data_IF_566189245836
#
_entry.id   IF_566189245836
#
_cell.length_a   1.000
_cell.length_b   1.000
_cell.length_c   1.000
_cell.angle_alpha   90.00
_cell.angle_beta   90.00
_cell.angle_gamma   90.00
#
_symmetry.space_group_name_H-M   'P 1'
#
loop_
_entity.id
_entity.type
_entity.pdbx_description
1 polymer ?
#
# COMPACT_ATOMS: atom_id res chain seq x y z
N UNK A 1 21.43 4.78 13.40
CA UNK A 1 21.43 4.90 12.08
C UNK A 1 19.96 3.87 11.82
N UNK A 2 18.58 3.73 11.81
CA UNK A 2 17.57 3.31 11.61
C UNK A 2 18.66 1.95 10.60
N UNK A 3 17.89 0.55 10.46
CA UNK A 3 18.55 -0.58 9.82
C UNK A 3 20.21 -0.38 9.82
N UNK A 4 20.81 -0.56 10.59
CA UNK A 4 22.24 -0.54 11.13
C UNK A 4 22.74 -1.72 10.62
N UNK A 5 21.88 -2.91 11.41
CA UNK A 5 21.95 -4.37 11.74
C UNK A 5 20.73 -4.98 10.49
N UNK A 6 19.68 -4.29 9.78
CA UNK A 6 18.99 -5.33 9.07
C UNK A 6 20.12 -5.79 7.85
N UNK A 7 19.80 -7.33 7.69
CA UNK A 7 20.59 -7.91 6.89
C UNK A 7 20.45 -7.79 5.52
N UNK A 8 19.51 -6.59 5.14
CA UNK A 8 19.28 -6.20 3.77
C UNK A 8 19.41 -4.81 3.91
N UNK A 9 20.61 -3.74 4.76
CA UNK A 9 20.78 -2.90 4.87
C UNK A 9 21.27 -2.18 3.54
N UNK A 10 22.02 -2.90 2.61
CA UNK A 10 22.72 -2.98 1.48
C UNK A 10 21.64 -2.68 0.68
N UNK A 11 20.93 -3.20 0.20
CA UNK A 11 19.37 -3.65 -0.49
C UNK A 11 18.73 -2.46 -0.30
N UNK A 12 18.66 -2.17 0.66
CA UNK A 12 17.60 -1.08 0.93
C UNK A 12 18.02 0.50 0.90
N UNK A 13 19.46 0.64 1.05
CA UNK A 13 20.25 1.68 0.72
C UNK A 13 20.37 1.99 -0.91
N UNK A 14 20.59 0.77 -1.49
CA UNK A 14 20.39 0.78 -2.79
C UNK A 14 19.18 1.60 -3.71
N UNK A 15 17.87 0.94 -2.92
CA UNK A 15 16.45 1.48 -3.44
C UNK A 15 16.25 2.98 -2.71
N UNK A 16 16.75 3.18 -1.80
CA UNK A 16 16.35 4.44 -1.59
C UNK A 16 17.19 5.41 -2.32
N UNK A 17 19.11 5.08 -2.37
CA UNK A 17 19.80 5.99 -3.23
C UNK A 17 19.48 6.07 -4.63
N UNK A 18 19.36 4.99 -5.22
CA UNK A 18 19.25 4.73 -6.56
C UNK A 18 17.73 4.46 -7.53
N UNK A 19 16.64 4.23 -6.37
CA UNK A 19 15.29 3.52 -7.06
C UNK A 19 15.59 2.23 -7.27
N UNK A 20 13.97 1.50 -7.05
CA UNK A 20 14.19 0.16 -7.24
C UNK A 20 14.51 -0.38 -8.18
N UNK A 21 15.27 -1.37 -8.58
CA UNK A 21 15.32 -2.05 -9.94
C UNK A 21 14.62 -3.50 -10.17
N UNK A 22 14.64 -3.96 -11.11
CA UNK A 22 14.07 -5.37 -11.57
C UNK A 22 14.85 -6.21 -12.33
N UNK A 23 14.84 -7.46 -12.18
CA UNK A 23 15.44 -8.19 -13.48
C UNK A 23 14.22 -7.73 -15.02
N UNK A 24 14.67 -7.67 -15.45
CA UNK A 24 14.03 -6.82 -16.38
C UNK A 24 14.65 -6.85 -18.18
N UNK A 25 14.14 -7.73 -18.84
CA UNK A 25 14.28 -7.79 -20.35
C UNK A 25 13.88 -6.64 -21.63
N UNK A 26 14.51 -5.63 -21.99
CA UNK A 26 13.74 -4.26 -22.55
C UNK A 26 13.52 -4.74 -24.06
N UNK A 27 14.46 -6.29 -24.44
CA UNK A 27 14.17 -6.88 -25.82
C UNK A 27 12.61 -7.20 -26.52
N UNK A 28 12.06 -6.30 -27.32
CA UNK A 28 10.78 -6.91 -27.97
C UNK A 28 9.76 -5.93 -27.12
N UNK A 29 10.03 -4.99 -25.85
CA UNK A 29 8.98 -3.78 -25.58
C UNK A 29 8.70 -3.02 -26.32
N UNK A 30 7.68 -3.16 -26.81
CA UNK A 30 6.93 -2.14 -27.90
C UNK A 30 5.56 -1.73 -27.73
N UNK A 31 5.25 -0.56 -26.11
CA UNK A 31 4.27 -0.28 -26.43
C UNK A 31 3.68 1.15 -26.90
N UNK A 32 2.69 1.16 -27.65
CA UNK A 32 1.54 2.72 -27.15
C UNK A 32 0.40 2.47 -27.41
N UNK A 33 -0.11 2.23 -25.79
CA UNK A 33 -1.56 1.74 -25.16
C UNK A 33 -2.40 3.32 -25.21
N UNK A 34 -3.44 3.16 -25.60
CA UNK A 34 -4.25 4.26 -25.21
C UNK A 34 -5.34 4.33 -23.72
N UNK A 35 -5.12 5.46 -23.62
CA UNK A 35 -5.98 5.61 -22.35
C UNK A 35 -7.43 5.23 -22.07
N UNK A 36 -7.87 4.40 -21.26
CA UNK A 36 -8.96 3.20 -20.84
C UNK A 36 -9.64 4.52 -19.68
N UNK A 37 -9.97 5.26 -19.68
CA UNK A 37 -10.70 6.60 -19.11
C UNK A 37 -12.00 6.70 -19.81
N UNK A 38 -13.00 6.43 -18.93
CA UNK A 38 -14.21 6.60 -19.10
C UNK A 38 -14.80 7.91 -19.04
N UNK A 39 -15.58 8.50 -20.18
CA UNK A 39 -16.09 9.75 -20.54
C UNK A 39 -16.28 10.39 -19.76
N UNK A 40 -16.05 11.81 -18.71
CA UNK A 40 -16.74 11.99 -17.62
C UNK A 40 -15.77 11.98 -16.42
N UNK A 41 -14.84 10.98 -16.44
CA UNK A 41 -13.78 10.93 -15.63
C UNK A 41 -12.52 11.58 -15.93
N UNK A 42 -11.83 11.94 -17.34
CA UNK A 42 -10.74 12.92 -17.32
C UNK A 42 -10.21 13.27 -16.23
N UNK A 43 -11.45 15.01 -16.30
CA UNK A 43 -11.22 15.79 -15.16
C UNK A 43 -10.81 14.98 -13.94
N UNK A 44 -10.96 13.83 -13.44
CA UNK A 44 -10.37 13.21 -12.13
C UNK A 44 -8.67 13.14 -12.21
N UNK A 45 -8.64 12.72 -13.67
CA UNK A 45 -7.19 11.73 -13.84
C UNK A 45 -6.27 13.55 -13.94
N UNK A 46 -6.98 14.36 -14.85
CA UNK A 46 -6.32 16.15 -14.99
C UNK A 46 -5.95 15.66 -13.59
N UNK A 47 -6.87 16.54 -12.64
CA UNK A 47 -6.51 16.37 -11.10
C UNK A 47 -5.26 15.54 -10.49
N UNK A 48 -5.47 14.59 -10.69
CA UNK A 48 -4.51 13.67 -10.34
C UNK A 48 -3.29 13.40 -10.95
N UNK A 49 -2.77 13.66 -12.17
CA UNK A 49 -2.15 13.94 -12.59
C UNK A 49 -1.28 15.17 -12.55
N UNK A 50 -1.76 16.24 -12.22
CA UNK A 50 -1.61 17.64 -12.28
C UNK A 50 -0.89 17.41 -10.31
N UNK A 51 -1.08 17.10 -9.57
CA UNK A 51 -0.77 16.69 -8.42
C UNK A 51 0.25 15.79 -8.61
N UNK A 52 0.46 14.80 -9.17
CA UNK A 52 1.83 14.07 -9.66
C UNK A 52 2.52 15.01 -10.32
N UNK A 53 2.29 15.49 -11.41
CA UNK A 53 3.90 16.84 -11.67
C UNK A 53 3.85 18.04 -10.70
N UNK A 54 3.23 18.01 -9.67
CA UNK A 54 3.78 18.96 -8.68
C UNK A 54 4.55 18.54 -7.24
N UNK A 55 4.35 17.94 -7.25
CA UNK A 55 5.08 16.68 -6.28
C UNK A 55 6.38 16.47 -6.97
N UNK A 56 6.21 16.23 -8.52
CA UNK A 56 7.66 15.43 -8.85
C UNK A 56 7.73 14.45 -8.91
N UNK A 57 6.27 13.42 -8.93
CA UNK A 57 6.11 11.93 -8.68
C UNK A 57 6.48 11.37 -10.38
N UNK A 58 6.11 12.98 -11.55
CA UNK A 58 6.02 12.62 -12.80
C UNK A 58 6.86 13.40 -13.19
N UNK A 59 7.27 13.43 -14.58
CA UNK A 59 8.47 13.93 -15.31
C UNK A 59 7.36 14.24 -16.85
N UNK A 60 7.08 15.25 -17.90
CA UNK A 60 6.90 15.46 -18.61
C UNK A 60 8.51 14.94 -19.60
N UNK A 61 8.41 13.99 -20.83
CA UNK A 61 9.69 14.04 -21.54
C UNK A 61 9.29 13.84 -22.93
N UNK A 62 10.11 14.20 -23.54
CA UNK A 62 10.31 14.02 -24.92
C UNK A 62 9.82 12.47 -25.30
N UNK A 63 8.48 12.71 -26.39
CA UNK A 63 8.33 11.35 -27.05
C UNK A 63 9.30 10.38 -27.38
N UNK A 64 9.67 10.97 -28.12
CA UNK A 64 11.57 10.05 -28.55
C UNK A 64 12.09 9.59 -28.01
N UNK A 65 12.18 9.85 -26.71
CA UNK A 65 13.10 9.08 -25.65
C UNK A 65 12.20 8.08 -24.53
N UNK A 66 10.69 8.37 -24.81
CA UNK A 66 9.91 7.30 -24.78
C UNK A 66 10.62 5.44 -25.30
N UNK A 67 10.61 4.84 -24.45
CA UNK A 67 10.81 3.29 -24.62
C UNK A 67 9.98 1.72 -24.61
N UNK A 68 8.78 2.92 -23.69
CA UNK A 68 7.14 2.19 -24.03
C UNK A 68 6.45 3.37 -23.34
N UNK A 69 5.24 3.45 -24.21
CA UNK A 69 4.03 4.29 -23.78
C UNK A 69 3.37 3.15 -23.27
N UNK A 70 2.40 3.14 -21.86
CA UNK A 70 1.55 2.60 -21.45
C UNK A 70 0.16 3.27 -21.39
N UNK A 71 -0.91 2.79 -22.13
CA UNK A 71 -2.18 3.26 -21.55
C UNK A 71 -2.43 3.63 -20.23
N UNK A 72 -2.96 4.36 -19.51
CA UNK A 72 -3.86 4.48 -18.02
C UNK A 72 -5.57 4.51 -17.93
N UNK A 73 -5.77 3.51 -16.93
CA UNK A 73 -7.47 3.57 -16.56
C UNK A 73 -7.56 3.86 -15.41
N UNK A 74 -8.86 4.78 -14.86
CA UNK A 74 -9.42 5.27 -13.99
C UNK A 74 -10.58 3.51 -13.00
N UNK A 75 -9.83 3.14 -11.96
CA UNK A 75 -10.57 2.51 -11.38
C UNK A 75 -11.53 2.78 -9.96
N UNK A 76 -12.56 2.37 -10.09
CA UNK A 76 -13.64 3.06 -8.84
C UNK A 76 -12.78 2.40 -7.84
N UNK A 77 -11.93 3.27 -6.39
CA UNK A 77 -11.79 2.78 -5.56
C UNK A 77 -12.93 2.32 -4.06
N UNK A 78 -12.62 1.37 -3.51
CA UNK A 78 -13.72 1.12 -2.69
C UNK A 78 -15.38 1.36 -2.97
N UNK A 79 -15.43 0.86 -3.90
CA UNK A 79 -17.16 0.79 -5.27
C UNK A 79 -17.91 2.49 -4.72
N UNK A 80 -16.90 3.42 -4.62
CA UNK A 80 -17.21 4.56 -4.06
C UNK A 80 -18.36 5.55 -5.30
N UNK A 81 -19.11 4.50 -6.18
CA UNK A 81 -19.33 4.64 -7.48
C UNK A 81 -18.72 6.27 -7.75
N UNK A 82 -17.29 5.83 -8.17
CA UNK A 82 -16.02 6.23 -8.64
C UNK A 82 -16.21 8.25 -7.55
N UNK A 83 -16.56 8.11 -6.80
CA UNK A 83 -16.10 9.24 -6.26
C UNK A 83 -14.66 9.24 -5.65
N UNK A 84 -14.07 8.07 -5.15
CA UNK A 84 -12.90 8.16 -5.37
C UNK A 84 -12.27 7.45 -6.35
N UNK A 85 -11.18 7.66 -6.91
CA UNK A 85 -10.54 7.02 -8.03
C UNK A 85 -8.78 6.75 -7.93
N UNK A 86 -8.82 5.38 -8.38
CA UNK A 86 -6.90 5.13 -8.47
C UNK A 86 -6.78 5.32 -9.79
N UNK A 87 -5.73 5.72 -10.68
CA UNK A 87 -5.04 5.83 -11.82
C UNK A 87 -4.00 4.54 -11.69
N UNK A 88 -4.20 3.36 -12.74
CA UNK A 88 -3.91 2.48 -12.85
C UNK A 88 -2.95 2.22 -14.12
N UNK A 89 -1.81 2.05 -14.40
CA UNK A 89 -1.28 1.95 -15.63
C UNK A 89 -1.25 0.46 -16.28
N UNK A 90 -2.13 0.37 -17.37
CA UNK A 90 -2.00 -0.95 -18.23
C UNK A 90 -0.53 -0.92 -18.50
N UNK A 91 0.21 -2.33 -17.69
CA UNK A 91 1.88 -2.43 -18.29
C UNK A 91 1.67 -3.96 -18.38
N UNK A 92 0.46 -4.72 -19.11
CA UNK A 92 0.33 -5.95 -19.35
C UNK A 92 -0.90 -5.85 -20.25
N UNK A 93 -0.96 -4.77 -21.50
CA UNK A 93 -1.45 -4.23 -22.65
C UNK A 93 -1.51 -5.79 -23.58
N UNK A 94 -0.19 -6.62 -23.31
CA UNK A 94 0.02 -7.64 -24.30
C UNK A 94 1.25 -8.60 -23.62
N UNK A 95 0.30 -9.66 -23.39
CA UNK A 95 1.09 -11.04 -22.82
C UNK A 95 2.84 -10.83 -23.36
N UNK A 96 2.85 -10.88 -24.77
CA UNK A 96 4.37 -11.12 -25.04
C UNK A 96 5.16 -9.83 -25.27
N UNK A 97 5.00 -8.98 -25.43
CA UNK A 97 5.57 -7.40 -25.10
C UNK A 97 5.13 -6.17 -24.66
N UNK A 98 4.94 -6.29 -23.42
CA UNK A 98 4.51 -5.67 -22.53
C UNK A 98 5.41 -5.22 -21.73
N UNK A 99 5.23 -4.48 -20.44
CA UNK A 99 6.62 -4.42 -19.48
C UNK A 99 6.41 -5.26 -18.21
N UNK A 100 5.42 -5.57 -18.30
CA UNK A 100 5.44 -7.12 -17.48
C UNK A 100 5.71 -8.18 -17.99
N UNK A 101 5.34 -8.16 -19.09
CA UNK A 101 5.73 -9.28 -19.81
C UNK A 101 7.16 -9.72 -19.50
N UNK A 102 8.36 -8.14 -19.80
CA UNK A 102 9.36 -8.36 -20.01
C UNK A 102 9.96 -8.32 -18.39
N UNK A 103 9.22 -8.19 -17.30
CA UNK A 103 9.76 -8.18 -15.90
C UNK A 103 9.45 -9.42 -14.82
N UNK A 104 10.98 -9.78 -14.60
CA UNK A 104 10.45 -11.21 -13.69
C UNK A 104 10.49 -11.09 -12.40
N UNK A 105 9.32 -11.56 -11.79
CA UNK A 105 8.84 -11.64 -10.61
C UNK A 105 9.79 -12.81 -10.00
N UNK A 106 10.53 -12.25 -8.76
CA UNK A 106 11.06 -13.28 -8.21
C UNK A 106 10.21 -13.77 -6.96
N UNK A 107 9.86 -15.07 -6.70
CA UNK A 107 8.36 -15.85 -5.63
C UNK A 107 8.87 -15.29 -4.20
N UNK A 108 8.05 -14.64 -3.77
CA UNK A 108 8.11 -13.91 -1.57
C UNK A 108 7.52 -15.09 -1.07
N UNK A 109 7.72 -15.41 -0.05
CA UNK A 109 7.13 -15.49 0.95
C UNK A 109 6.20 -14.69 1.63
N UNK A 110 4.81 -14.43 1.63
CA UNK A 110 3.66 -13.25 2.19
C UNK A 110 4.38 -14.25 3.84
N UNK A 111 3.82 -12.75 4.55
CA UNK A 111 3.22 -12.78 6.02
C UNK A 111 1.17 -12.97 5.65
N UNK A 112 0.98 -13.70 6.45
CA UNK A 112 -0.45 -14.14 6.39
C UNK A 112 -1.17 -13.21 7.81
N UNK A 113 -3.11 -13.43 7.57
CA UNK A 113 -3.51 -13.26 8.58
C UNK A 113 -3.49 -14.52 9.45
N UNK A 114 -2.67 -15.64 9.45
CA UNK A 114 -2.30 -16.64 10.29
C UNK A 114 -1.01 -16.24 11.18
N UNK A 115 -0.43 -15.36 10.54
CA UNK A 115 0.95 -15.24 11.81
C UNK A 115 0.95 -14.32 12.15
N UNK A 116 -0.14 -13.20 12.03
CA UNK A 116 -1.02 -12.16 12.78
C UNK A 116 -1.50 -12.89 14.26
N UNK A 117 -2.60 -14.15 13.82
CA UNK A 117 -3.07 -14.65 15.23
C UNK A 117 -2.18 -15.41 15.98
N UNK A 118 -1.07 -15.95 15.21
CA UNK A 118 0.22 -16.26 16.43
C UNK A 118 0.21 -15.80 17.34
N UNK A 119 0.46 -14.41 16.98
CA UNK A 119 0.83 -13.15 18.05
C UNK A 119 -0.47 -12.92 19.12
N UNK A 120 -2.01 -13.41 19.42
CA UNK A 120 -2.98 -12.82 19.80
C UNK A 120 -2.97 -13.49 21.18
N UNK A 121 -3.00 -12.36 21.94
CA UNK A 121 -3.45 -13.12 23.48
C UNK A 121 -4.45 -11.97 23.98
N UNK A 122 -5.46 -12.78 25.26
CA UNK A 122 -6.56 -12.23 26.11
C UNK A 122 -5.35 -10.64 26.47
N UNK A 123 -6.80 -9.85 26.77
CA UNK A 123 -5.96 -8.90 26.84
C UNK A 123 -5.08 -7.74 26.93
N UNK A 124 -4.49 -8.06 25.32
CA UNK A 124 -3.44 -7.35 24.88
C UNK A 124 -4.02 -6.11 24.14
N UNK A 125 -3.01 -5.88 23.70
CA UNK A 125 -3.29 -3.73 22.89
C UNK A 125 -3.46 -4.33 20.82
N UNK A 126 -4.23 -3.98 20.04
CA UNK A 126 -3.83 -4.05 19.36
C UNK A 126 -3.71 -2.48 17.92
N UNK A 127 -2.70 -2.90 17.54
CA UNK A 127 -2.11 -1.13 16.31
C UNK A 127 -2.29 -1.80 15.10
N UNK A 128 -3.32 -1.04 14.14
CA UNK A 128 -3.34 -1.25 12.99
C UNK A 128 -2.24 0.32 12.19
N UNK A 129 -1.85 -0.16 11.59
CA UNK A 129 -0.98 1.34 10.67
C UNK A 129 -1.27 1.06 9.48
N UNK A 130 -1.68 1.70 8.37
CA UNK A 130 -1.67 1.64 7.03
C UNK A 130 -0.63 2.98 6.75
N UNK A 131 0.19 2.38 6.00
CA UNK A 131 1.32 3.54 4.96
C UNK A 131 0.36 4.46 3.47
N UNK A 132 -0.21 5.34 3.85
CA UNK A 132 -1.01 6.01 2.71
C UNK A 132 -0.05 5.94 1.55
N UNK A 133 -0.36 5.73 0.03
CA UNK A 133 0.33 5.85 -1.23
C UNK A 133 1.76 5.64 -0.77
N UNK A 134 1.78 3.98 -0.35
CA UNK A 134 3.28 3.71 0.51
C UNK A 134 3.88 3.59 -1.14
N UNK A 135 3.57 2.91 -2.04
CA UNK A 135 4.24 2.90 -3.70
C UNK A 135 4.65 4.31 -4.12
N UNK A 136 3.75 5.55 -3.67
CA UNK A 136 4.24 6.63 -4.34
C UNK A 136 5.60 7.19 -3.61
N UNK A 137 6.24 6.55 -2.53
CA UNK A 137 7.40 7.08 -1.68
C UNK A 137 8.77 6.34 -2.03
N UNK A 138 8.11 5.22 -3.08
CA UNK A 138 9.79 4.63 -3.28
C UNK A 138 9.76 4.41 -5.05
N UNK A 139 11.09 5.27 -5.48
CA UNK A 139 11.82 5.37 -6.80
C UNK A 139 12.22 3.76 -7.79
N UNK A 140 11.53 4.49 -8.84
CA UNK A 140 11.91 3.17 -9.91
C UNK A 140 13.82 3.80 -10.36
N UNK A 141 14.17 2.94 -10.41
CA UNK A 141 15.81 3.01 -10.97
C UNK A 141 15.81 4.16 -12.22
N UNK A 142 16.45 4.73 -12.62
CA UNK A 142 16.67 5.84 -13.31
C UNK A 142 16.89 5.49 -14.63
N UNK A 143 17.51 4.07 -14.65
CA UNK A 143 17.71 3.20 -16.13
C UNK A 143 16.01 2.50 -16.90
N UNK A 144 15.12 2.82 -16.13
CA UNK A 144 14.13 1.77 -16.70
C UNK A 144 12.86 3.20 -16.70
N UNK A 145 12.93 4.31 -16.48
CA UNK A 145 12.20 5.58 -16.51
C UNK A 145 11.80 5.46 -17.52
N UNK A 146 12.41 5.22 -19.07
CA UNK A 146 11.99 5.22 -20.38
C UNK A 146 10.91 4.31 -20.74
N UNK A 147 10.92 3.21 -19.73
CA UNK A 147 9.75 1.92 -20.09
C UNK A 147 8.36 1.84 -19.08
N UNK A 148 8.01 3.47 -18.30
CA UNK A 148 7.35 3.44 -17.62
C UNK A 148 7.08 4.73 -17.73
N UNK A 149 6.52 4.71 -18.94
CA UNK A 149 6.08 5.88 -19.20
C UNK A 149 4.43 5.74 -19.89
N UNK A 150 3.68 6.95 -19.65
CA UNK A 150 2.34 6.77 -20.34
C UNK A 150 2.01 8.29 -21.02
N UNK A 151 0.97 8.00 -21.29
CA UNK A 151 0.54 9.57 -22.58
C UNK A 151 -0.70 9.76 -21.56
N UNK A 152 -0.86 10.96 -21.36
CA UNK A 152 -1.71 11.58 -20.85
C UNK A 152 -2.23 13.43 -21.93
N UNK A 153 -3.54 13.67 -21.82
CA UNK A 153 -3.49 14.48 -23.21
C UNK A 153 -2.40 14.32 -24.38
N UNK A 154 -1.89 15.33 -24.59
CA UNK A 154 -0.77 15.10 -25.71
C UNK A 154 0.85 15.25 -24.83
N UNK A 155 0.90 15.07 -23.72
CA UNK A 155 2.39 14.72 -23.23
C UNK A 155 2.45 13.58 -23.08
N UNK A 156 3.76 12.77 -23.45
CA UNK A 156 4.36 11.87 -22.65
C UNK A 156 5.02 11.71 -21.39
N UNK A 157 4.59 10.98 -20.70
CA UNK A 157 5.35 11.74 -18.88
C UNK A 157 5.72 10.06 -18.41
N UNK A 158 7.06 10.17 -18.04
CA UNK A 158 7.61 9.20 -17.12
C UNK A 158 7.39 9.45 -15.76
N UNK A 159 6.86 8.21 -15.17
CA UNK A 159 6.61 8.18 -13.65
C UNK A 159 8.22 7.74 -12.87
N UNK A 160 8.18 8.71 -12.15
CA UNK A 160 9.55 8.58 -11.23
C UNK A 160 9.04 7.53 -10.24
N UNK A 161 8.30 6.70 -9.54
CA UNK A 161 7.57 6.62 -8.25
C UNK A 161 6.96 5.05 -8.58
N UNK A 162 7.11 4.31 -7.43
CA UNK A 162 6.14 2.15 -8.23
C UNK A 162 4.98 2.78 -8.46
N UNK A 163 4.58 2.60 -10.01
CA UNK A 163 3.23 2.71 -10.63
C UNK A 163 2.55 1.46 -10.33
N UNK A 164 0.94 1.94 -10.09
CA UNK A 164 0.05 0.68 -10.14
C UNK A 164 -0.25 0.15 -10.96
N UNK A 165 0.10 -1.10 -11.61
CA UNK A 165 -0.23 -1.92 -12.36
C UNK A 165 1.33 -2.57 -12.70
N UNK A 166 1.78 -2.36 -12.27
CA UNK A 166 3.54 -2.97 -12.25
C UNK A 166 3.60 -4.11 -11.62
N UNK A 167 4.34 -5.48 -12.29
CA UNK A 167 4.20 -6.45 -11.63
C UNK A 167 5.41 -6.74 -10.43
N UNK A 168 6.51 -6.30 -10.74
CA UNK A 168 7.16 -6.36 -9.56
C UNK A 168 7.29 -5.44 -8.19
N UNK A 169 6.24 -4.34 -8.47
CA UNK A 169 5.97 -3.74 -7.09
C UNK A 169 5.91 -4.10 -6.00
N UNK A 170 4.64 -4.68 -5.94
CA UNK A 170 4.19 -5.45 -4.99
C UNK A 170 5.32 -6.12 -4.25
N UNK A 171 6.24 -7.13 -4.55
CA UNK A 171 7.40 -7.89 -4.38
C UNK A 171 8.38 -7.16 -3.84
N UNK A 172 8.99 -5.83 -4.46
CA UNK A 172 9.70 -5.09 -3.74
C UNK A 172 9.30 -4.02 -2.56
N UNK A 173 7.85 -3.85 -2.60
CA UNK A 173 7.49 -3.16 -1.57
C UNK A 173 7.92 -4.40 -0.33
N UNK A 174 7.02 -5.44 -0.18
CA UNK A 174 7.66 -6.38 0.53
C UNK A 174 8.77 -6.61 1.09
N UNK A 175 9.91 -6.15 0.34
CA UNK A 175 11.38 -5.65 0.73
C UNK A 175 11.56 -5.50 1.92
N UNK A 176 10.48 -3.98 1.44
CA UNK A 176 10.75 -2.75 2.46
C UNK A 176 9.63 -3.05 3.63
N UNK A 177 8.66 -3.69 3.42
CA UNK A 177 8.11 -4.23 4.33
C UNK A 177 8.46 -5.05 5.49
N UNK A 178 9.15 -6.09 5.38
CA UNK A 178 9.89 -7.29 5.98
C UNK A 178 11.42 -6.65 6.69
N UNK A 179 11.82 -5.62 6.54
CA UNK A 179 12.67 -4.61 6.91
C UNK A 179 11.86 -3.58 7.67
N UNK A 180 10.97 -3.41 7.83
CA UNK A 180 10.16 -2.56 9.33
C UNK A 180 10.13 -3.24 10.32
N UNK A 181 9.24 -4.30 9.69
CA UNK A 181 8.70 -5.57 10.32
C UNK A 181 10.06 -6.02 11.73
N UNK A 182 11.29 -6.04 10.65
CA UNK A 182 12.34 -6.69 11.77
C UNK A 182 13.27 -5.65 12.27
N UNK A 183 12.82 -4.37 12.15
CA UNK A 183 13.05 -3.27 12.84
C UNK A 183 12.41 -3.22 14.34
N UNK A 184 11.02 -3.50 14.13
CA UNK A 184 9.69 -3.02 15.46
C UNK A 184 10.48 -4.59 15.89
N UNK A 185 10.53 -5.82 15.36
CA UNK A 185 10.82 -6.95 16.48
C UNK A 185 12.35 -6.75 17.09
N UNK A 186 13.07 -5.60 16.29
CA UNK A 186 14.36 -5.41 17.03
C UNK A 186 14.51 -4.60 18.54
N UNK A 187 13.34 -3.43 18.30
CA UNK A 187 12.86 -2.63 19.33
C UNK A 187 11.96 -3.43 19.84
N UNK A 188 11.89 -4.64 19.89
CA UNK A 188 11.00 -5.25 21.55
C UNK A 188 9.87 -5.61 20.75
N UNK A 189 8.77 -5.21 20.04
CA UNK A 189 7.54 -5.69 19.56
C UNK A 189 7.23 -6.38 18.70
N UNK A 190 7.82 -7.90 19.26
CA UNK A 190 8.44 -9.24 18.52
C UNK A 190 6.33 -9.89 17.85
N UNK A 191 5.59 -9.17 18.20
CA UNK A 191 4.15 -9.52 17.89
C UNK A 191 4.00 -8.83 16.81
N UNK A 192 4.67 -7.77 16.13
CA UNK A 192 4.93 -7.23 14.64
C UNK A 192 4.58 -8.20 13.36
N UNK A 193 3.43 -7.98 12.74
CA UNK A 193 3.73 -8.51 11.42
C UNK A 193 3.52 -7.38 10.23
N UNK A 194 3.98 -7.12 8.90
CA UNK A 194 4.11 -6.15 7.97
C UNK A 194 2.85 -6.91 6.72
N UNK A 195 2.38 -6.56 5.95
CA UNK A 195 1.98 -6.61 4.66
C UNK A 195 1.81 -5.58 3.76
N UNK A 196 2.67 -5.69 2.65
CA UNK A 196 2.79 -4.69 1.86
C UNK A 196 2.79 -3.07 2.87
N UNK A 197 1.69 -2.69 2.82
CA UNK A 197 1.33 -1.31 3.70
C UNK A 197 0.64 -1.17 4.54
N UNK A 198 0.51 -2.59 4.98
CA UNK A 198 -0.41 -2.38 6.67
C UNK A 198 0.23 -3.30 7.60
N UNK A 199 0.98 -2.78 8.90
CA UNK A 199 1.36 -3.22 10.24
C UNK A 199 0.18 -3.07 10.70
N UNK A 200 0.66 -4.34 11.22
CA UNK A 200 0.06 -4.89 12.50
C UNK A 200 0.80 -4.90 14.06
N UNK A 201 0.77 -4.75 14.74
CA UNK A 201 1.31 -4.96 15.82
C UNK A 201 0.44 -5.04 17.74
N UNK A 202 0.64 -6.53 17.90
CA UNK A 202 -0.21 -6.82 19.60
C UNK A 202 0.83 -6.30 20.45
N UNK A 203 0.20 -6.11 21.61
CA UNK A 203 1.29 -5.33 22.90
C UNK A 203 0.81 -6.09 23.98
N UNK A 204 1.48 -6.32 25.03
CA UNK A 204 0.75 -6.52 26.48
C UNK A 204 0.10 -5.41 27.03
N UNK A 205 0.47 -4.52 26.97
CA UNK A 205 -0.12 -3.20 27.46
C UNK A 205 -0.16 -1.82 26.48
N UNK A 206 -0.82 -0.86 26.94
CA UNK A 206 -1.38 0.11 26.14
C UNK A 206 -0.43 1.07 25.91
N UNK A 207 0.43 1.83 26.71
CA UNK A 207 1.89 1.94 26.73
C UNK A 207 3.10 1.35 25.90
N UNK A 208 3.04 -0.02 25.16
CA UNK A 208 3.81 -0.22 24.24
C UNK A 208 3.04 -0.43 23.29
N UNK A 209 1.93 -0.61 22.67
CA UNK A 209 1.33 -0.10 21.77
C UNK A 209 1.52 1.19 21.61
N UNK A 210 1.60 2.27 22.24
CA UNK A 210 1.46 3.73 21.65
C UNK A 210 3.08 3.80 21.30
N UNK A 211 3.67 3.27 22.35
CA UNK A 211 4.96 3.26 21.80
C UNK A 211 5.65 2.41 20.38
N UNK A 212 4.84 1.72 20.40
CA UNK A 212 5.37 0.87 18.79
C UNK A 212 4.46 1.91 18.01
N UNK A 213 3.15 2.55 18.35
CA UNK A 213 3.03 3.66 17.01
C UNK A 213 4.07 4.79 16.96
N UNK A 214 4.60 5.32 18.09
CA UNK A 214 5.58 6.26 17.68
C UNK A 214 6.68 5.73 17.22
N UNK A 215 7.18 4.39 17.34
CA UNK A 215 8.19 3.94 16.44
C UNK A 215 7.66 3.97 15.09
N UNK A 216 6.61 3.65 14.54
CA UNK A 216 6.12 3.63 13.32
C UNK A 216 6.03 4.78 12.32
N UNK A 217 5.31 5.67 13.18
CA UNK A 217 5.87 6.95 12.53
C UNK A 217 6.74 7.54 12.54
N UNK A 218 7.92 7.52 13.77
CA UNK A 218 9.37 7.48 13.95
C UNK A 218 10.33 7.21 12.14
N UNK A 219 9.63 5.85 11.87
CA UNK A 219 10.11 5.53 10.58
C UNK A 219 9.49 6.32 9.32
N UNK A 220 8.40 6.24 9.08
CA UNK A 220 7.53 7.15 7.82
C UNK A 220 8.43 7.97 8.03
N UNK A 221 8.03 9.16 8.98
CA UNK A 221 9.63 10.55 8.70
C UNK A 221 10.10 10.30 8.24
N UNK A 222 11.52 8.83 9.21
CA UNK A 222 12.82 8.61 8.66
C UNK A 222 12.66 9.00 6.66
N UNK A 223 11.56 7.93 6.14
CA UNK A 223 11.31 7.74 5.24
C UNK A 223 10.36 8.23 4.34
N UNK A 224 10.44 9.83 4.45
CA UNK A 224 9.61 10.88 3.47
C UNK A 224 8.11 10.08 3.53
N UNK A 225 7.47 9.32 3.99
CA UNK A 225 5.92 9.05 4.43
C UNK A 225 5.09 9.72 4.19
N UNK A 226 4.59 10.49 3.38
CA UNK A 226 3.26 11.69 3.29
C UNK A 226 2.41 10.77 4.63
N UNK A 227 1.62 11.53 5.03
CA UNK A 227 0.27 11.05 6.22
C UNK A 227 -0.99 10.68 5.54
N UNK A 228 -1.51 9.43 5.86
CA UNK A 228 -2.69 9.57 6.46
C UNK A 228 -2.64 9.04 8.11
N UNK A 229 -3.61 9.64 8.75
CA UNK A 229 -3.57 9.23 10.47
C UNK A 229 -5.11 8.33 10.69
N UNK A 230 -4.75 7.70 11.48
CA UNK A 230 -6.10 6.78 11.80
C UNK A 230 -5.99 6.43 13.51
N UNK A 231 -7.05 7.59 14.09
CA UNK A 231 -7.51 7.76 15.43
C UNK A 231 -8.99 6.32 15.64
N UNK A 232 -8.72 6.10 16.70
CA UNK A 232 -9.58 4.96 16.54
C UNK A 232 -11.56 5.53 17.01
N UNK A 233 -12.03 5.24 15.73
CA UNK A 233 -13.60 5.77 15.85
C UNK A 233 -14.50 4.06 14.99
N UNK A 234 -15.58 4.29 14.68
CA UNK A 234 -16.70 2.81 14.88
C UNK A 234 -18.16 2.98 13.43
N UNK A 235 -17.92 2.16 12.97
CA UNK A 235 -19.34 1.49 12.12
C UNK A 235 -19.56 2.17 10.72
N UNK A 236 -19.72 1.43 9.60
CA UNK A 236 -19.64 -0.19 9.02
C UNK A 236 -20.50 0.19 7.34
N UNK A 237 -20.39 -0.64 6.83
CA UNK A 237 -20.53 -1.71 5.63
C UNK A 237 -20.31 -0.79 4.38
N UNK A 238 -19.13 -1.92 3.79
CA UNK A 238 -18.53 -2.40 2.42
C UNK A 238 -18.02 -3.63 2.27
N UNK A 239 -18.18 -5.05 2.23
CA UNK A 239 -17.45 -6.12 2.20
C UNK A 239 -16.51 -6.04 0.85
N UNK A 240 -15.20 -5.86 1.29
CA UNK A 240 -14.40 -6.75 0.62
C UNK A 240 -12.70 -6.21 0.79
N UNK A 241 -12.26 -5.43 1.57
CA UNK A 241 -11.20 -5.16 2.25
C UNK A 241 -11.11 -5.46 3.56
N UNK A 242 -12.39 -6.03 4.34
CA UNK A 242 -12.58 -5.59 5.97
C UNK A 242 -12.31 -7.10 6.65
N UNK A 243 -11.12 -8.49 5.96
CA UNK A 243 -11.11 -9.30 6.52
C UNK A 243 -9.61 -9.04 7.28
N UNK A 244 -8.81 -8.14 7.20
CA UNK A 244 -7.76 -7.49 7.74
C UNK A 244 -8.66 -6.37 9.10
N UNK A 245 -9.74 -5.54 8.93
CA UNK A 245 -10.53 -4.74 9.91
C UNK A 245 -11.00 -4.87 10.42
N UNK A 246 -11.82 -6.30 9.71
CA UNK A 246 -12.84 -7.02 11.02
C UNK A 246 -12.19 -7.89 11.31
N UNK A 247 -10.73 -8.97 11.11
CA UNK A 247 -10.08 -9.47 11.58
C UNK A 247 -10.07 -9.53 13.41
N UNK A 248 -9.96 -8.37 13.52
CA UNK A 248 -10.06 -8.54 15.54
C UNK A 248 -11.43 -8.42 15.68
N UNK A 249 -12.28 -8.29 15.37
CA UNK A 249 -13.76 -8.29 15.28
C UNK A 249 -14.24 -10.16 15.41
N UNK A 250 -14.14 -10.55 14.06
CA UNK A 250 -14.58 -11.84 14.02
C UNK A 250 -13.64 -13.13 14.73
N UNK A 251 -12.55 -12.20 15.01
CA UNK A 251 -11.51 -13.28 15.93
C UNK A 251 -12.25 -13.11 17.79
N UNK A 252 -11.99 -11.53 17.67
CA UNK A 252 -12.83 -11.72 19.21
C UNK A 252 -13.98 -12.63 19.19
N UNK A 253 -15.06 -12.71 18.22
CA UNK A 253 -16.28 -13.10 18.65
C UNK A 253 -15.93 -14.68 18.43
N UNK A 254 -15.25 -15.19 17.54
CA UNK A 254 -14.77 -16.92 17.60
C UNK A 254 -14.06 -17.19 18.77
N UNK A 255 -12.96 -16.66 19.15
CA UNK A 255 -12.19 -17.11 20.56
C UNK A 255 -12.96 -16.96 21.58
N UNK A 256 -13.80 -15.46 22.17
CA UNK A 256 -14.12 -15.31 23.28
C UNK A 256 -15.62 -15.12 23.19
N UNK A 257 -16.35 -15.84 22.34
CA UNK A 257 -17.70 -15.76 22.30
C UNK A 257 -19.10 -15.87 23.23
N UNK A 258 -18.19 -17.07 23.63
CA UNK A 258 -19.03 -17.52 25.30
C UNK A 258 -19.04 -16.19 26.48
N UNK A 259 -17.60 -15.57 26.41
CA UNK A 259 -16.98 -14.26 27.58
C UNK A 259 -17.94 -12.67 27.06
N UNK A 260 -18.57 -12.49 25.82
CA UNK A 260 -18.97 -11.82 25.54
C UNK A 260 -20.30 -11.85 25.00
N UNK A 261 -21.26 -12.75 25.89
CA UNK A 261 -22.45 -13.06 25.34
C UNK A 261 -23.02 -12.07 26.31
N UNK A 262 -23.84 -11.29 26.03
CA UNK A 262 -24.92 -10.36 26.50
C UNK A 262 -23.97 -8.79 27.11
N UNK A 263 -22.86 -9.18 26.14
CA UNK A 263 -21.94 -7.34 26.13
C UNK A 263 -22.25 -6.77 24.49
N UNK A 264 -21.81 -5.30 24.87
CA UNK A 264 -22.00 -4.74 23.65
C UNK A 264 -20.64 -4.36 23.46
N UNK A 265 -20.08 -5.33 22.00
CA UNK A 265 -18.92 -5.23 21.52
C UNK A 265 -18.28 -3.73 21.05
N UNK A 266 -17.70 -3.03 21.09
CA UNK A 266 -17.68 -1.59 20.50
C UNK A 266 -16.47 -1.78 19.26
N UNK A 267 -16.63 -1.57 18.41
CA UNK A 267 -15.62 -1.82 17.13
C UNK A 267 -15.20 -0.61 15.86
N UNK A 268 -14.30 -0.45 16.32
CA UNK A 268 -13.66 0.75 15.43
C UNK A 268 -12.92 0.94 14.17
N UNK A 269 -13.47 1.19 13.36
CA UNK A 269 -12.66 0.62 11.30
C UNK A 269 -12.91 2.53 10.68
N UNK A 270 -12.51 2.40 9.72
CA UNK A 270 -12.12 3.66 8.78
C UNK A 270 -13.46 4.51 8.39
N UNK A 271 -14.24 3.46 7.55
CA UNK A 271 -15.17 3.73 6.38
C UNK A 271 -16.15 4.51 6.95
N UNK A 272 -16.65 5.39 7.44
CA UNK A 272 -17.78 6.39 7.83
C UNK A 272 -17.76 7.82 7.62
N UNK A 273 -18.40 8.80 6.52
CA UNK A 273 -18.51 9.80 6.81
C UNK A 273 -19.85 10.56 7.64
N UNK A 274 -18.86 11.71 7.73
CA UNK A 274 -19.43 12.51 8.53
C UNK A 274 -21.12 13.12 8.95
N UNK A 275 -21.68 12.36 10.11
CA UNK A 275 -22.22 13.52 10.77
C UNK A 275 -23.00 12.24 12.34
N UNK A 276 -22.55 12.49 13.27
CA UNK A 276 -23.78 12.28 14.45
C UNK A 276 -24.13 11.10 15.55
N UNK A 277 -24.17 10.39 14.88
CA UNK A 277 -24.77 9.08 14.98
C UNK A 277 -23.73 8.19 15.54
N UNK A 278 -24.20 7.32 16.95
CA UNK A 278 -23.46 6.74 17.63
C UNK A 278 -23.99 5.16 17.38
N UNK A 279 -23.61 4.08 16.49
CA UNK A 279 -24.03 2.56 16.59
C UNK A 279 -23.94 1.94 17.68
N UNK A 280 -24.76 0.99 18.08
CA UNK A 280 -24.63 -0.16 19.57
C UNK A 280 -24.43 -1.44 18.38
N UNK A 281 -23.64 -2.12 18.58
CA UNK A 281 -23.54 -4.07 18.76
C UNK A 281 -24.05 -4.59 19.11
N UNK A 282 -25.31 -5.03 19.57
CA UNK A 282 -25.58 -6.11 20.37
C UNK A 282 -24.99 -7.61 19.87
N UNK A 283 -24.94 -8.07 21.16
CA UNK A 283 -24.24 -9.97 20.42
C UNK A 283 -25.61 -10.36 20.96
N UNK A 284 -26.20 -11.19 20.52
CA UNK A 284 -27.59 -11.85 20.95
C UNK A 284 -27.17 -13.83 20.70
N UNK A 285 -28.15 -14.51 21.51
CA UNK A 285 -27.70 -15.70 21.33
C UNK A 285 -27.50 -16.78 20.27
#
# INVERSE_FOLDING_TARGET
MIFRNDPNVDALVRLVAQGAGWQFDPEGVNMSGENYVKAGFEHKVDELHEEELRHRRVVPIPSHLAGAVHGVGVVDKDHSNFEKVRVVHNYSENEDWSVNSATDIPKHKWQSAADAMAHLWPRYFMIKVDIKSAYQHLTIALRYLWYHTYRWRDEVVADLRFPFGHRAVPGKFHEVTGALERFLKGQGFSASVGFLDDFWVCCESETLALEALEQIQAIRVFLGLEEAFYRPFRDRASSQIVYLELFSVFLALKLWGEFLRGLTVVLITDDTPTRGDVGKVEVYP
#
